data_IF_986616766337
#
_entry.id   IF_986616766337
#
_cell.length_a   1.000
_cell.length_b   1.000
_cell.length_c   1.000
_cell.angle_alpha   90.00
_cell.angle_beta   90.00
_cell.angle_gamma   90.00
#
_symmetry.space_group_name_H-M   'P 1'
#
loop_
_entity.id
_entity.type
_entity.pdbx_description
1 polymer ?
#
# COMPACT_ATOMS: atom_id res chain seq x y z
N UNK A 1 11.06 8.31 -15.78
CA UNK A 1 10.42 8.83 -17.20
C UNK A 1 11.81 9.89 -18.04
N UNK A 2 13.26 8.95 -18.14
CA UNK A 2 13.86 8.98 -18.82
C UNK A 2 14.05 8.05 -20.05
N UNK A 3 12.57 7.42 -20.69
CA UNK A 3 12.76 6.49 -21.16
C UNK A 3 11.38 7.30 -22.80
N UNK A 4 10.76 8.33 -22.23
CA UNK A 4 9.98 9.20 -22.72
C UNK A 4 10.15 10.30 -23.81
N UNK A 5 9.55 10.36 -25.02
CA UNK A 5 10.18 11.29 -26.12
C UNK A 5 9.81 13.10 -25.56
N UNK A 6 10.31 13.85 -25.70
CA UNK A 6 10.21 14.95 -25.22
C UNK A 6 9.04 16.04 -25.56
N UNK A 7 8.23 15.38 -26.19
CA UNK A 7 6.61 15.92 -26.36
C UNK A 7 6.04 15.00 -24.87
N UNK A 8 5.90 14.04 -24.71
CA UNK A 8 5.86 13.16 -23.96
C UNK A 8 5.78 13.68 -22.64
N UNK A 9 7.41 14.60 -22.07
CA UNK A 9 7.77 14.54 -21.06
C UNK A 9 7.17 16.17 -20.63
N UNK A 10 7.03 16.74 -21.62
CA UNK A 10 6.46 18.25 -21.66
C UNK A 10 4.87 17.61 -21.47
N UNK A 11 3.67 16.85 -22.14
CA UNK A 11 2.43 16.35 -21.84
C UNK A 11 2.43 15.56 -20.09
N UNK A 12 2.83 15.08 -19.71
CA UNK A 12 3.26 15.08 -18.44
C UNK A 12 3.37 15.80 -17.30
N UNK A 13 5.12 17.00 -17.76
CA UNK A 13 4.47 18.43 -16.93
C UNK A 13 3.48 19.07 -16.70
N UNK A 14 2.71 19.26 -18.27
CA UNK A 14 1.94 20.28 -17.75
C UNK A 14 0.53 19.62 -17.36
N UNK A 15 0.59 18.60 -17.29
CA UNK A 15 -0.64 17.19 -15.81
C UNK A 15 -0.36 17.63 -14.87
N UNK A 16 1.29 17.45 -14.53
CA UNK A 16 1.64 17.70 -12.83
C UNK A 16 1.34 19.10 -12.34
N UNK A 17 1.74 19.78 -13.36
CA UNK A 17 1.46 21.58 -12.70
C UNK A 17 -0.05 21.90 -13.29
N UNK A 18 -1.19 21.26 -13.87
CA UNK A 18 -2.34 21.36 -13.59
C UNK A 18 -2.81 20.68 -11.92
N UNK A 19 -2.72 19.34 -11.95
CA UNK A 19 -2.81 18.82 -10.65
C UNK A 19 -2.09 19.94 -9.82
N UNK A 20 -0.72 20.40 -9.51
CA UNK A 20 -0.36 21.01 -8.51
C UNK A 20 -1.48 22.23 -7.91
N UNK A 21 -1.85 23.16 -9.28
CA UNK A 21 -2.69 23.91 -9.25
C UNK A 21 -4.33 23.74 -8.40
N UNK A 22 -4.69 22.49 -8.50
CA UNK A 22 -6.00 21.95 -8.23
C UNK A 22 -5.48 21.86 -7.10
N UNK A 23 -4.62 21.31 -5.94
CA UNK A 23 -4.58 20.38 -4.52
C UNK A 23 -4.03 21.95 -3.78
N UNK A 24 -3.64 23.19 -4.47
CA UNK A 24 -3.29 24.38 -3.78
C UNK A 24 -4.85 25.43 -3.31
N UNK A 25 -5.56 24.81 -4.31
CA UNK A 25 -7.00 25.67 -4.57
C UNK A 25 -7.28 24.40 -3.41
N UNK A 26 -7.50 23.38 -2.92
CA UNK A 26 -8.49 22.37 -2.23
C UNK A 26 -7.82 22.31 -1.33
N UNK A 27 -6.45 22.88 -0.87
CA UNK A 27 -5.92 22.75 0.18
C UNK A 27 -6.48 24.30 1.31
N UNK A 28 -6.17 25.15 0.33
CA UNK A 28 -6.75 26.10 0.58
C UNK A 28 -8.61 26.49 1.09
N UNK A 29 -9.30 25.89 0.45
CA UNK A 29 -10.22 25.15 1.20
C UNK A 29 -10.72 24.30 1.95
N UNK A 30 -9.98 23.29 2.13
CA UNK A 30 -9.60 22.71 3.61
C UNK A 30 -9.09 22.92 4.63
N UNK A 31 -8.44 23.97 4.58
CA UNK A 31 -7.62 24.92 6.26
C UNK A 31 -8.93 26.02 6.28
N UNK A 32 -10.04 25.95 5.81
CA UNK A 32 -10.98 26.93 6.44
C UNK A 32 -11.70 25.54 6.99
N UNK A 33 -11.35 24.57 7.67
CA UNK A 33 -11.53 24.22 8.77
C UNK A 33 -13.02 23.35 8.87
N UNK A 34 -13.86 24.00 7.96
CA UNK A 34 -15.28 23.23 7.15
C UNK A 34 -15.09 21.49 6.95
N UNK A 35 -14.31 20.87 6.37
CA UNK A 35 -14.07 19.18 6.77
C UNK A 35 -13.41 18.27 7.79
N UNK A 36 -13.34 17.41 7.89
CA UNK A 36 -12.93 16.80 9.27
C UNK A 36 -11.09 16.67 8.77
N UNK A 37 -10.81 16.80 7.54
CA UNK A 37 -9.47 16.89 7.71
C UNK A 37 -9.13 18.63 6.65
N UNK A 38 -7.72 18.90 7.80
CA UNK A 38 -7.69 20.63 6.99
C UNK A 38 -6.33 20.33 5.78
N UNK A 39 -6.60 19.58 5.40
CA UNK A 39 -5.50 18.93 3.99
C UNK A 39 -6.02 18.18 3.38
N UNK A 40 -5.77 17.89 2.08
CA UNK A 40 -6.12 16.60 0.97
C UNK A 40 -5.89 15.58 1.58
N UNK A 41 -6.53 15.01 1.64
CA UNK A 41 -5.95 13.16 1.87
C UNK A 41 -6.28 12.38 0.93
N UNK A 42 -5.87 12.64 -0.20
CA UNK A 42 -5.58 11.88 -1.47
C UNK A 42 -4.26 12.28 -1.84
N UNK A 43 -3.48 10.90 -1.73
CA UNK A 43 -1.69 11.10 -2.06
C UNK A 43 -1.62 10.78 -3.62
N UNK A 44 -0.92 11.67 -3.83
CA UNK A 44 -0.27 10.94 -5.11
C UNK A 44 0.89 10.22 -4.95
N UNK A 45 0.76 9.61 -6.29
CA UNK A 45 1.84 8.68 -6.40
C UNK A 45 2.04 7.91 -7.76
N UNK A 46 3.42 8.34 -8.81
CA UNK A 46 3.62 8.50 -10.06
C UNK A 46 3.71 6.42 -10.11
N UNK A 47 4.05 5.91 -9.83
CA UNK A 47 3.87 4.38 -9.98
C UNK A 47 3.14 3.67 -9.48
N UNK A 48 3.35 2.31 -9.36
CA UNK A 48 2.63 1.21 -8.58
C UNK A 48 3.14 0.81 -7.50
N UNK A 49 4.58 1.06 -6.97
CA UNK A 49 5.48 0.97 -6.20
C UNK A 49 4.71 2.06 -4.69
N UNK A 50 4.73 3.44 -5.04
CA UNK A 50 4.08 4.49 -4.73
C UNK A 50 2.88 4.52 -4.19
N UNK A 51 2.26 3.54 -5.07
CA UNK A 51 0.55 3.49 -4.59
C UNK A 51 0.60 2.35 -3.60
N UNK A 52 1.53 1.45 -3.73
CA UNK A 52 1.20 0.57 -2.61
C UNK A 52 2.12 1.17 -1.06
N UNK A 53 2.97 1.94 -1.10
CA UNK A 53 3.54 2.70 0.07
C UNK A 53 2.54 3.49 0.34
N UNK A 54 1.89 4.77 -0.58
CA UNK A 54 1.15 5.58 0.33
C UNK A 54 -0.17 5.09 0.11
N UNK A 55 -1.12 3.95 0.09
CA UNK A 55 -2.18 3.23 0.56
C UNK A 55 -1.41 2.42 1.73
N UNK A 56 -0.62 1.92 2.13
CA UNK A 56 -0.35 1.08 3.36
C UNK A 56 -0.06 2.56 4.40
N UNK A 57 0.64 3.40 3.76
CA UNK A 57 0.97 4.96 5.29
C UNK A 57 -0.11 5.32 6.00
N UNK A 58 -1.52 5.13 5.14
CA UNK A 58 -2.89 5.27 5.94
C UNK A 58 -3.08 4.59 7.32
N UNK A 59 -2.53 3.82 7.10
CA UNK A 59 -2.91 2.92 8.93
C UNK A 59 -0.99 2.34 9.16
N UNK A 60 -0.46 2.41 8.22
CA UNK A 60 0.81 2.46 8.91
C UNK A 60 2.06 3.33 8.65
N UNK A 61 1.75 4.44 9.07
CA UNK A 61 2.69 5.88 8.63
C UNK A 61 4.59 5.66 8.47
N UNK A 62 4.80 4.57 9.54
CA UNK A 62 5.79 4.30 9.35
C UNK A 62 7.08 3.51 8.33
N UNK A 63 5.40 3.03 7.50
CA UNK A 63 6.15 2.11 5.67
C UNK A 63 6.38 3.56 5.14
N UNK A 64 5.78 5.08 5.26
CA UNK A 64 6.55 5.88 4.12
C UNK A 64 8.15 6.58 4.45
N UNK A 65 8.72 6.20 3.09
CA UNK A 65 10.01 6.41 2.79
C UNK A 65 10.73 5.18 3.45
N UNK A 66 10.38 4.34 3.76
CA UNK A 66 11.09 3.37 4.48
C UNK A 66 12.30 2.31 3.67
N UNK A 67 11.92 2.75 1.80
CA UNK A 67 13.16 1.95 1.46
C UNK A 67 12.22 0.55 0.60
N UNK A 68 10.62 1.02 0.84
CA UNK A 68 9.82 -0.21 0.33
C UNK A 68 9.82 0.24 -1.40
N UNK A 69 9.59 0.95 -1.78
CA UNK A 69 9.22 1.43 -2.81
C UNK A 69 10.67 1.03 -3.63
N UNK A 70 11.83 1.29 -3.56
CA UNK A 70 13.09 0.69 -4.28
C UNK A 70 13.27 -0.96 -4.67
N UNK A 71 12.87 -1.59 -2.71
CA UNK A 71 12.69 -2.89 -3.18
C UNK A 71 11.96 -3.49 -3.72
N UNK A 72 10.70 -2.96 -3.89
CA UNK A 72 9.89 -3.56 -4.85
C UNK A 72 10.46 -3.59 -6.14
N UNK A 73 10.85 -2.57 -7.01
CA UNK A 73 11.84 -2.43 -8.46
C UNK A 73 12.85 -3.62 -8.51
N UNK A 74 13.43 -3.68 -7.30
CA UNK A 74 14.26 -4.85 -7.70
C UNK A 74 14.00 -6.23 -7.67
N UNK A 75 12.66 -6.36 -6.83
CA UNK A 75 12.40 -7.41 -6.99
C UNK A 75 11.31 -8.01 -8.19
N UNK A 76 10.76 -6.81 -8.53
CA UNK A 76 10.40 -6.97 -10.17
C UNK A 76 11.07 -7.32 -11.56
N UNK A 77 12.34 -6.30 -11.19
CA UNK A 77 13.56 -7.24 -11.88
C UNK A 77 14.09 -8.94 -11.75
N UNK A 78 13.81 -9.07 -10.37
CA UNK A 78 14.07 -10.71 -10.29
C UNK A 78 13.31 -11.90 -11.08
N UNK A 79 11.91 -11.54 -10.20
CA UNK A 79 10.92 -12.35 -10.66
C UNK A 79 9.74 -12.20 -11.51
N UNK A 80 10.09 -10.62 -12.08
CA UNK A 80 8.97 -9.95 -13.20
C UNK A 80 8.19 -9.03 -12.40
N UNK A 81 7.52 -7.92 -13.18
CA UNK A 81 6.28 -7.32 -12.82
C UNK A 81 4.92 -7.73 -12.45
N UNK A 82 4.93 -7.23 -11.12
CA UNK A 82 3.08 -7.70 -10.86
C UNK A 82 3.47 -9.42 -10.68
N UNK A 83 4.32 -10.13 -10.77
CA UNK A 83 4.79 -11.37 -10.06
C UNK A 83 4.35 -11.69 -8.71
N UNK A 84 3.26 -12.20 -8.37
CA UNK A 84 2.79 -12.55 -6.84
C UNK A 84 4.46 -13.13 -6.03
N UNK A 85 5.04 -13.66 -6.58
CA UNK A 85 6.54 -13.90 -5.94
C UNK A 85 6.78 -12.78 -4.70
N UNK A 86 7.10 -11.26 -5.76
CA UNK A 86 7.15 -10.26 -5.14
C UNK A 86 6.81 -9.62 -4.11
N UNK A 87 5.12 -9.97 -4.51
CA UNK A 87 4.35 -9.89 -3.11
C UNK A 87 4.39 -10.50 -2.02
N UNK A 88 4.47 -11.83 -2.04
CA UNK A 88 5.32 -12.33 -0.83
C UNK A 88 6.77 -12.19 -0.34
N UNK A 89 7.85 -11.94 -1.57
CA UNK A 89 8.99 -11.45 -0.40
C UNK A 89 9.05 -9.97 -0.18
N UNK A 90 8.42 -9.15 -0.15
CA UNK A 90 8.27 -7.87 0.44
C UNK A 90 7.44 -7.82 1.23
N UNK A 91 6.48 -9.10 1.36
CA UNK A 91 5.64 -9.22 2.60
C UNK A 91 6.41 -9.52 3.80
N UNK A 92 7.15 -10.46 3.51
CA UNK A 92 8.07 -11.54 4.20
C UNK A 92 9.32 -10.56 4.82
N UNK A 93 9.98 -9.75 3.95
CA UNK A 93 10.74 -8.28 4.37
C UNK A 93 10.40 -7.50 5.32
N UNK A 94 9.05 -6.85 5.01
CA UNK A 94 8.34 -5.97 5.87
C UNK A 94 7.70 -6.88 7.16
N UNK A 95 7.67 -8.31 7.29
CA UNK A 95 6.85 -8.83 8.51
C UNK A 95 8.53 -9.35 9.31
N UNK A 96 9.23 -8.82 9.25
CA UNK A 96 10.86 -9.31 9.75
C UNK A 96 11.40 -8.03 9.48
N UNK A 97 10.77 -7.04 9.83
CA UNK A 97 10.86 -5.70 9.91
C UNK A 97 12.89 -5.03 9.68
N UNK A 98 12.44 -4.95 8.06
CA UNK A 98 13.67 -4.76 7.25
C UNK A 98 13.49 -3.40 6.45
N UNK A 99 12.99 -2.49 6.71
CA UNK A 99 12.45 -1.35 6.39
C UNK A 99 11.79 -0.39 7.56
N UNK A 100 11.31 -0.76 8.45
CA UNK A 100 10.96 -0.47 9.53
C UNK A 100 10.49 -0.70 11.02
N UNK A 101 10.63 0.07 12.04
CA UNK A 101 10.24 -1.10 13.51
C UNK A 101 8.50 -1.16 13.77
N UNK A 102 8.01 -1.75 14.27
CA UNK A 102 6.26 -2.18 14.90
C UNK A 102 6.66 -2.45 16.18
N UNK A 103 5.03 -1.71 16.87
CA UNK A 103 5.21 -2.13 18.16
C UNK A 103 5.31 -3.45 18.58
N UNK A 104 4.75 -4.23 17.54
CA UNK A 104 4.84 -5.65 18.33
C UNK A 104 5.14 -6.57 16.98
N UNK A 105 5.29 -7.82 17.16
CA UNK A 105 5.64 -9.06 15.80
C UNK A 105 4.01 -9.31 15.22
N UNK A 106 3.00 -8.72 15.87
CA UNK A 106 1.30 -8.75 15.40
C UNK A 106 1.05 -7.83 14.34
N UNK A 107 1.69 -6.51 14.69
CA UNK A 107 1.50 -5.18 13.67
C UNK A 107 2.44 -5.52 12.43
N UNK A 108 3.49 -5.87 12.81
CA UNK A 108 4.05 -6.05 11.83
C UNK A 108 4.40 -7.43 11.00
N UNK A 109 3.02 -8.39 11.11
CA UNK A 109 2.49 -9.47 10.44
C UNK A 109 1.11 -8.71 9.68
N UNK A 110 0.46 -7.84 10.28
CA UNK A 110 -0.68 -7.49 9.91
C UNK A 110 -0.56 -5.90 9.00
N UNK A 111 0.77 -5.75 8.86
CA UNK A 111 1.28 -4.40 7.55
C UNK A 111 1.73 -5.33 6.77
N UNK A 112 2.76 -6.69 6.83
CA UNK A 112 2.80 -7.13 5.75
C UNK A 112 2.15 -7.56 4.72
N UNK A 113 1.16 -8.31 5.42
CA UNK A 113 -0.04 -8.92 4.73
C UNK A 113 -0.84 -7.30 3.92
N UNK A 114 -0.66 -6.21 4.38
CA UNK A 114 -1.76 -5.58 3.79
C UNK A 114 -0.28 -4.86 2.54
N UNK A 115 0.22 -4.95 2.72
CA UNK A 115 1.61 -4.40 1.56
C UNK A 115 1.39 -5.48 0.82
N UNK A 116 1.72 -7.17 0.92
CA UNK A 116 1.47 -7.90 -0.29
C UNK A 116 0.08 -7.98 -0.57
N UNK A 117 -1.20 -7.67 -0.03
CA UNK A 117 -2.17 -7.71 -0.76
C UNK A 117 -2.31 -6.07 -1.54
N UNK A 118 -1.60 -5.01 -1.28
CA UNK A 118 -1.63 -3.91 -1.84
C UNK A 118 -0.90 -4.25 -3.51
N UNK A 119 0.13 -4.88 -3.25
CA UNK A 119 1.07 -5.14 -4.28
C UNK A 119 0.05 -5.69 -5.06
N UNK A 120 -0.29 -7.24 -4.79
CA UNK A 120 -1.07 -8.05 -5.84
C UNK A 120 -2.11 -7.48 -6.37
N UNK A 121 -3.04 -6.71 -6.02
CA UNK A 121 -4.17 -5.91 -6.29
C UNK A 121 -3.98 -4.61 -6.83
N UNK A 122 -2.14 -4.28 -7.48
CA UNK A 122 -1.48 -3.14 -7.82
C UNK A 122 -1.81 -1.93 -7.46
N UNK A 123 -2.31 -1.49 -5.60
CA UNK A 123 -2.72 -0.89 -5.16
C UNK A 123 -3.70 -0.09 -5.43
N UNK A 124 -5.02 -0.53 -6.60
CA UNK A 124 -5.56 0.23 -7.35
C UNK A 124 -7.32 -0.43 -6.56
N UNK A 125 -7.55 -1.02 -5.18
CA UNK A 125 -8.37 -1.56 -4.79
C UNK A 125 -8.12 -0.82 -2.96
N UNK A 126 -9.67 -1.10 -2.55
CA UNK A 126 -9.24 -0.36 -1.18
C UNK A 126 -9.14 -1.64 -0.09
N UNK A 127 -9.58 -2.95 -0.70
CA UNK A 127 -9.12 -4.35 0.09
C UNK A 127 -7.68 -4.35 1.04
N UNK A 128 -6.89 -4.00 0.83
CA UNK A 128 -5.69 -4.02 1.89
C UNK A 128 -6.21 -2.88 3.12
N UNK A 129 -7.11 -1.87 2.79
CA UNK A 129 -7.39 -0.87 4.09
C UNK A 129 -8.83 -1.53 4.46
N UNK A 130 -9.91 -1.68 3.78
CA UNK A 130 -10.89 -1.81 4.42
C UNK A 130 -11.34 -3.48 4.44
N UNK A 131 -11.00 -4.39 3.19
CA UNK A 131 -11.63 -5.51 3.25
C UNK A 131 -10.07 -6.60 4.33
N UNK A 132 -9.25 -6.34 4.62
CA UNK A 132 -8.41 -7.23 5.64
C UNK A 132 -8.30 -6.08 6.58
N UNK A 133 -9.40 -6.82 7.81
CA UNK A 133 -9.45 -5.88 8.72
C UNK A 133 -8.29 -6.02 9.81
N UNK A 134 -7.98 -7.15 10.56
CA UNK A 134 -6.64 -7.82 11.50
C UNK A 134 -6.34 -8.87 11.49
N UNK A 135 -5.41 -9.42 12.22
CA UNK A 135 -4.68 -10.48 12.37
C UNK A 135 -5.32 -10.63 13.46
N UNK A 136 -5.52 -12.11 14.25
CA UNK A 136 -5.46 -12.42 15.91
C UNK A 136 -4.74 -13.61 15.97
N UNK A 137 -3.87 -13.52 17.07
CA UNK A 137 -3.47 -14.89 17.49
C UNK A 137 -4.57 -15.64 18.49
N UNK A 138 -5.08 -16.67 18.29
CA UNK A 138 -6.16 -17.48 18.98
C UNK A 138 -5.68 -18.84 19.26
N UNK A 139 -6.17 -19.21 20.37
CA UNK A 139 -6.01 -20.49 20.87
C UNK A 139 -6.37 -21.38 20.12
N UNK A 140 -5.99 -23.38 19.91
CA UNK A 140 -6.14 -24.10 19.00
C UNK A 140 -7.08 -24.59 20.59
N UNK A 141 -7.83 -25.90 20.74
CA UNK A 141 -8.07 -27.05 21.69
C UNK A 141 -6.66 -27.62 22.11
N UNK A 142 -5.48 -28.00 21.69
CA UNK A 142 -4.84 -28.08 21.81
C UNK A 142 -3.48 -26.94 22.72
N UNK A 143 -3.76 -26.00 23.13
CA UNK A 143 -3.07 -24.77 23.49
C UNK A 143 -2.02 -24.49 22.90
N UNK A 144 -2.41 -24.71 21.59
CA UNK A 144 -1.00 -23.65 20.98
C UNK A 144 -1.71 -22.78 19.67
N UNK A 145 -0.91 -21.70 19.65
CA UNK A 145 -1.66 -20.94 18.78
C UNK A 145 -1.80 -20.96 17.08
N UNK A 146 -2.48 -19.95 16.72
CA UNK A 146 -2.97 -19.85 15.26
C UNK A 146 -3.02 -18.64 14.67
N UNK A 147 -2.51 -17.97 13.53
CA UNK A 147 -3.14 -16.85 13.25
C UNK A 147 -4.63 -17.09 12.95
N UNK A 148 -5.74 -16.02 12.67
CA UNK A 148 -7.09 -15.89 12.84
C UNK A 148 -7.08 -14.46 11.99
N UNK A 149 -7.42 -14.26 10.47
CA UNK A 149 -7.59 -13.39 9.39
C UNK A 149 -9.24 -12.94 9.29
N UNK A 150 -9.24 -11.43 9.76
CA UNK A 150 -10.73 -10.92 9.40
C UNK A 150 -11.07 -10.42 8.53
N UNK A 151 -11.60 -10.87 7.40
CA UNK A 151 -12.35 -9.62 6.15
C UNK A 151 -13.69 -9.41 6.67
N UNK A 152 -13.82 -8.37 5.79
CA UNK A 152 -15.16 -7.48 5.32
C UNK A 152 -15.40 -7.52 4.42
N UNK A 153 -17.17 -7.19 4.09
CA UNK A 153 -17.16 -7.12 2.55
C UNK A 153 -16.42 -6.47 1.59
N UNK A 154 -15.71 -4.74 1.94
CA UNK A 154 -14.71 -4.89 0.57
C UNK A 154 -13.58 -5.72 0.21
N UNK A 155 -13.11 -6.79 1.16
CA UNK A 155 -12.33 -7.68 0.06
C UNK A 155 -12.53 -8.19 -1.11
N UNK A 156 -14.44 -8.46 -1.18
CA UNK A 156 -14.36 -8.86 -2.84
C UNK A 156 -13.75 -7.94 -3.50
N UNK A 157 -13.38 -6.52 -4.00
CA UNK A 157 -12.81 -6.38 -4.57
C UNK A 157 -11.53 -6.57 -4.72
N UNK A 158 -11.02 -6.80 -4.06
CA UNK A 158 -9.50 -7.81 -4.92
C UNK A 158 -9.13 -8.63 -5.65
N UNK A 159 -10.81 -9.90 -5.55
CA UNK A 159 -11.04 -10.41 -6.58
C UNK A 159 -10.12 -12.05 -5.87
N UNK A 160 -11.00 -13.58 -6.06
CA UNK A 160 -10.26 -14.57 -5.94
C UNK A 160 -8.78 -14.89 -5.60
N UNK A 161 -7.85 -14.59 -6.68
CA UNK A 161 -6.75 -14.53 -7.06
C UNK A 161 -5.66 -13.88 -5.79
N UNK A 162 -6.50 -12.88 -5.59
CA UNK A 162 -5.45 -11.63 -4.38
C UNK A 162 -5.89 -12.67 -2.80
N UNK A 163 -7.09 -12.82 -2.78
CA UNK A 163 -7.61 -13.57 -1.35
C UNK A 163 -6.95 -14.47 -1.31
N UNK A 164 -6.78 -15.66 -2.31
CA UNK A 164 -6.76 -16.83 -1.76
C UNK A 164 -4.82 -16.91 -1.87
N UNK A 165 -4.27 -16.06 -2.54
CA UNK A 165 -2.53 -15.60 -1.96
C UNK A 165 -2.00 -15.49 -0.65
N UNK A 166 -3.49 -14.41 0.07
CA UNK A 166 -3.14 -13.84 1.67
C UNK A 166 -4.30 -14.27 2.48
N UNK A 167 -4.92 -15.04 2.19
CA UNK A 167 -6.10 -15.93 3.03
C UNK A 167 -6.11 -17.17 3.06
#
# INVERSE_FOLDING_TARGET
MSEASLEMQNYFKEIEEKIDKAYSVANGAKKQGYDPEDKVSILRARNMAERVEGLISVVAPQIKNSGIVPRIFELEEEYGKSDWRVAFKISEEVSFEKFCKFKDKREAMEVALRVGLAYITMGIVASPLEGFVKLELKKRRDGKEYFALFFSGPIRSAGTTATCIFA
#
